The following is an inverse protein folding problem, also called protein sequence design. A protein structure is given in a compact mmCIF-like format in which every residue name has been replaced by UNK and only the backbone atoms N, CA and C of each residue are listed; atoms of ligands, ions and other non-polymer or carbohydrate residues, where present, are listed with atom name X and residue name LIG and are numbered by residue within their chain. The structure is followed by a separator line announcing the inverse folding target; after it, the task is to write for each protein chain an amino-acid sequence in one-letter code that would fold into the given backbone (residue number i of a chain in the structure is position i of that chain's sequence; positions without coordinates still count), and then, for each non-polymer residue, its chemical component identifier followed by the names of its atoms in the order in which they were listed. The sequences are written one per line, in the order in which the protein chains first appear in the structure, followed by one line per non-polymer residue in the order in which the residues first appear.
data_IF_765015428668
#
_entry.id   IF_765015428668
#
_cell.length_a   1.000
_cell.length_b   1.000
_cell.length_c   1.000
_cell.angle_alpha   90.00
_cell.angle_beta   90.00
_cell.angle_gamma   90.00
#
_symmetry.space_group_name_H-M   'P 1'
#
loop_
_entity.id
_entity.type
_entity.pdbx_description
1 polymer ?
#
# COMPACT_ATOMS: atom_id res chain seq x y z
N UNK A 1 -10.13 10.66 11.79
CA UNK A 1 -9.20 12.57 11.29
C UNK A 1 -8.71 12.30 10.15
N UNK A 2 -8.16 11.31 9.30
CA UNK A 2 -7.39 11.46 7.85
C UNK A 2 -9.08 10.96 7.10
N UNK A 3 -9.23 11.56 6.06
CA UNK A 3 -10.35 11.35 5.15
C UNK A 3 -9.47 10.10 4.18
N UNK A 4 -8.88 10.68 3.23
CA UNK A 4 -7.95 10.38 2.48
C UNK A 4 -6.53 10.65 2.18
N UNK A 5 -5.74 9.85 1.61
CA UNK A 5 -4.25 10.73 0.88
C UNK A 5 -4.01 10.15 -0.55
N UNK A 6 -3.30 10.92 -0.82
CA UNK A 6 -3.34 11.02 -2.35
C UNK A 6 -1.41 11.04 -2.50
N UNK A 7 -1.18 10.14 -3.52
CA UNK A 7 -0.05 10.01 -3.81
C UNK A 7 0.22 10.46 -5.13
N UNK A 8 1.53 11.40 -5.66
CA UNK A 8 1.71 11.88 -7.20
C UNK A 8 2.43 10.29 -7.65
N UNK A 9 2.24 9.97 -8.52
CA UNK A 9 3.40 8.54 -9.41
C UNK A 9 4.11 8.89 -10.31
N UNK A 10 4.79 8.20 -10.42
CA UNK A 10 5.78 8.39 -12.20
C UNK A 10 5.32 8.22 -13.34
N UNK A 11 4.29 6.72 -13.03
CA UNK A 11 4.11 6.12 -13.75
C UNK A 11 2.71 5.54 -13.19
N UNK A 12 1.46 6.03 -13.48
CA UNK A 12 0.11 5.82 -12.90
C UNK A 12 -0.19 4.17 -13.04
N UNK A 13 -0.03 4.22 -14.40
CA UNK A 13 -0.19 2.09 -14.68
C UNK A 13 0.48 1.25 -14.43
N UNK A 14 1.87 1.56 -13.85
CA UNK A 14 2.46 1.20 -13.14
C UNK A 14 2.04 0.82 -11.45
N UNK A 15 1.88 2.36 -10.83
CA UNK A 15 1.32 2.16 -9.78
C UNK A 15 0.29 1.48 -9.69
N UNK A 16 -0.95 1.69 -10.52
CA UNK A 16 -2.21 0.99 -10.16
C UNK A 16 -2.00 -0.70 -10.06
N UNK A 17 -1.00 -1.34 -11.36
CA UNK A 17 -0.99 -3.00 -11.26
C UNK A 17 -0.30 -3.49 -9.77
N UNK A 18 0.47 -2.25 -9.25
CA UNK A 18 1.27 -2.89 -7.78
C UNK A 18 0.10 -2.64 -6.69
N UNK A 19 -0.68 -1.78 -6.87
CA UNK A 19 -1.67 -1.33 -5.93
C UNK A 19 -2.98 -2.40 -6.40
N UNK A 20 -3.32 -2.49 -7.27
CA UNK A 20 -4.16 -3.49 -7.78
C UNK A 20 -3.59 -5.08 -6.79
N UNK A 21 -2.69 -5.37 -6.92
CA UNK A 21 -2.30 -6.92 -6.80
C UNK A 21 -2.13 -6.64 -5.13
N UNK A 22 -1.38 -5.90 -4.11
CA UNK A 22 -1.31 -5.98 -2.96
C UNK A 22 -2.31 -4.87 -1.69
N UNK A 23 -3.34 -4.70 -2.49
CA UNK A 23 -4.59 -4.44 -1.95
C UNK A 23 -5.37 -5.20 -1.55
N UNK A 24 -5.38 -6.01 -2.90
CA UNK A 24 -6.52 -6.99 -2.70
C UNK A 24 -6.59 -8.09 -1.18
N UNK A 25 -5.36 -8.68 -0.99
CA UNK A 25 -5.29 -9.72 0.07
C UNK A 25 -5.73 -8.95 1.23
N UNK A 26 -5.81 -7.09 1.44
CA UNK A 26 -6.30 -6.62 2.57
C UNK A 26 -7.49 -6.10 2.35
N UNK A 27 -8.78 -6.66 1.41
CA UNK A 27 -9.64 -6.40 1.60
C UNK A 27 -9.63 -4.73 0.73
N UNK A 28 -9.12 -4.37 -0.18
CA UNK A 28 -9.05 -3.14 -1.23
C UNK A 28 -8.93 -3.39 -2.75
N UNK A 29 -9.75 -2.47 -3.07
CA UNK A 29 -10.08 -2.70 -4.74
C UNK A 29 -10.26 -0.90 -5.01
N UNK A 30 -10.08 -1.14 -6.58
CA UNK A 30 -10.68 0.66 -6.76
C UNK A 30 -11.73 0.57 -6.16
N UNK A 31 -12.18 1.60 -6.06
CA UNK A 31 -13.49 2.40 -5.27
C UNK A 31 -14.02 3.32 -6.82
N UNK A 32 -12.92 4.06 -7.28
CA UNK A 32 -13.30 5.01 -8.14
C UNK A 32 -12.51 5.33 -8.94
N UNK A 33 -11.92 4.62 -10.27
CA UNK A 33 -11.36 5.18 -11.52
C UNK A 33 -11.63 6.13 -12.53
N UNK A 34 -11.16 6.92 -12.48
CA UNK A 34 -11.28 8.12 -13.68
C UNK A 34 -10.08 8.24 -14.47
N UNK A 35 -9.62 7.09 -14.55
CA UNK A 35 -8.25 7.07 -15.77
C UNK A 35 -7.15 7.14 -14.82
N UNK A 36 -7.04 8.21 -15.15
CA UNK A 36 -5.04 8.86 -14.56
C UNK A 36 -5.10 9.13 -12.59
N UNK A 37 -6.71 9.50 -12.37
CA UNK A 37 -6.64 9.32 -10.78
C UNK A 37 -7.45 8.08 -10.13
N UNK A 38 -7.20 7.31 -9.78
CA UNK A 38 -7.54 5.83 -8.79
C UNK A 38 -7.59 6.02 -7.53
N UNK A 39 -8.69 6.24 -6.54
CA UNK A 39 -9.35 5.50 -5.69
C UNK A 39 -9.50 4.78 -5.06
N UNK A 40 -8.56 3.85 -4.23
CA UNK A 40 -8.71 2.81 -3.33
C UNK A 40 -9.48 2.57 -2.08
N UNK A 41 -9.60 1.11 -1.65
CA UNK A 41 -10.44 1.33 -0.26
C UNK A 41 -10.99 0.37 -0.27
N UNK A 42 -11.73 -0.06 0.99
CA UNK A 42 -12.50 -1.07 1.06
C UNK A 42 -14.17 -0.26 1.02
N UNK A 43 -14.76 -1.11 0.00
CA UNK A 43 -16.03 -0.31 -1.01
C UNK A 43 -16.98 -0.02 0.48
N UNK A 44 -17.77 0.69 0.39
CA UNK A 44 -17.79 1.82 -0.75
C UNK A 44 -17.18 3.36 -0.60
N UNK A 45 -15.98 3.38 -0.06
CA UNK A 45 -15.29 4.63 0.21
C UNK A 45 -13.95 4.52 -0.09
N UNK A 46 -13.03 5.37 -0.82
CA UNK A 46 -12.00 5.59 -1.38
C UNK A 46 -11.39 6.05 -0.14
N UNK A 47 -10.24 6.27 0.20
CA UNK A 47 -9.43 6.75 1.13
C UNK A 47 -7.80 6.87 0.82
N UNK A 48 -7.00 6.24 -0.20
CA UNK A 48 -6.13 6.28 -0.92
C UNK A 48 -5.82 6.27 -2.40
N UNK A 49 -5.47 7.37 -2.68
CA UNK A 49 -5.20 7.54 -4.21
C UNK A 49 -4.12 7.76 -5.13
N UNK A 50 -4.18 7.26 -6.33
CA UNK A 50 -2.94 7.25 -7.05
C UNK A 50 -3.45 8.44 -8.45
N UNK A 51 -2.09 9.17 -8.87
CA UNK A 51 -2.44 10.07 -10.16
C UNK A 51 -1.34 10.59 -10.08
N UNK A 52 -1.07 10.92 -11.70
CA UNK A 52 0.04 11.60 -11.94
C UNK A 52 0.60 12.85 -11.44
N UNK A 53 2.05 12.69 -11.77
CA UNK A 53 2.92 14.18 -10.81
C UNK A 53 2.19 16.05 -11.86
N UNK A 54 1.59 16.37 -10.61
CA UNK A 54 0.42 17.25 -11.88
C UNK A 54 1.58 18.73 -10.95
N UNK A 55 1.85 18.53 -9.96
CA UNK A 55 2.69 19.75 -9.14
C UNK A 55 3.95 19.48 -8.04
N UNK A 56 4.28 20.29 -7.55
CA UNK A 56 5.30 19.79 -7.21
C UNK A 56 7.10 19.71 -7.52
N UNK A 57 8.42 19.70 -7.01
CA UNK A 57 9.16 19.06 -7.76
C UNK A 57 9.85 18.00 -6.74
N UNK A 58 10.21 16.71 -7.64
CA UNK A 58 11.16 15.73 -7.02
C UNK A 58 10.46 15.14 -6.10
N UNK A 59 11.28 13.85 -5.66
CA UNK A 59 10.66 12.71 -4.98
C UNK A 59 11.00 13.17 -3.90
N UNK A 60 9.83 12.43 -2.71
CA UNK A 60 10.09 12.29 -1.38
C UNK A 60 9.67 11.10 -0.81
N UNK A 61 10.39 10.14 -0.17
CA UNK A 61 9.71 9.01 0.52
C UNK A 61 8.95 9.40 1.23
N UNK A 62 7.53 8.49 1.03
CA UNK A 62 6.54 8.31 1.77
C UNK A 62 6.23 7.26 2.69
N UNK A 63 6.14 7.10 3.95
CA UNK A 63 5.52 5.95 4.73
C UNK A 63 4.01 5.66 4.39
N UNK A 64 3.86 4.48 4.09
CA UNK A 64 2.17 4.10 4.09
C UNK A 64 1.44 2.98 4.14
N UNK A 65 1.24 2.77 5.87
CA UNK A 65 0.92 1.69 6.42
C UNK A 65 -0.45 0.97 6.06
N UNK A 66 -0.75 0.25 5.40
CA UNK A 66 -2.41 -0.19 5.70
C UNK A 66 -2.63 -1.49 6.32
N UNK A 67 -3.97 -1.35 7.11
CA UNK A 67 -4.01 -2.16 8.02
C UNK A 67 -4.76 -3.45 7.32
N UNK A 68 -4.25 -4.46 7.91
CA UNK A 68 -4.63 -6.23 7.31
C UNK A 68 -5.67 -6.64 8.57
N UNK A 69 -6.50 -7.35 7.84
CA UNK A 69 -7.42 -7.94 9.36
C UNK A 69 -7.21 -9.29 9.79
N UNK A 70 -5.87 -9.70 9.47
CA UNK A 70 -4.95 -10.56 10.15
C UNK A 70 -3.61 -10.92 9.11
N UNK A 71 -2.64 -11.72 10.23
CA UNK A 71 -1.60 -11.96 9.77
C UNK A 71 -1.37 -12.63 8.62
N UNK A 72 -2.63 -13.71 8.08
CA UNK A 72 -2.12 -14.46 6.78
C UNK A 72 -2.70 -13.03 5.70
N UNK A 73 -3.32 -11.87 5.76
CA UNK A 73 -3.08 -10.90 4.66
C UNK A 73 -2.00 -10.17 4.65
N UNK A 74 -1.40 -9.84 6.19
CA UNK A 74 -0.05 -9.26 5.40
C UNK A 74 1.03 -10.48 5.02
N UNK A 75 0.97 -11.72 4.92
CA UNK A 75 1.56 -12.90 4.42
C UNK A 75 1.19 -12.64 2.89
N UNK A 76 0.03 -12.87 2.39
CA UNK A 76 -0.66 -12.50 0.94
C UNK A 76 -0.46 -11.32 0.55
N UNK A 77 -0.50 -10.10 1.29
CA UNK A 77 0.16 -9.10 0.97
C UNK A 77 1.91 -8.57 0.07
N UNK A 78 3.09 -9.57 1.28
CA UNK A 78 4.27 -10.25 1.24
C UNK A 78 4.22 -10.56 -0.80
N UNK A 79 3.78 -11.65 -0.53
CA UNK A 79 4.07 -12.51 -1.93
C UNK A 79 3.42 -11.86 -2.87
N UNK A 80 2.57 -10.80 -3.25
CA UNK A 80 1.58 -10.07 -4.24
C UNK A 80 2.79 -9.11 -4.40
N UNK A 81 3.71 -8.68 -3.52
CA UNK A 81 4.27 -7.57 -3.56
C UNK A 81 5.58 -8.13 -4.65
N UNK A 82 6.21 -9.25 -4.09
CA UNK A 82 7.08 -9.92 -4.86
C UNK A 82 7.08 -10.51 -5.99
N UNK A 83 5.63 -11.08 -6.12
CA UNK A 83 5.25 -11.37 -7.77
C UNK A 83 5.20 -10.57 -8.50
N UNK A 84 5.00 -9.34 -8.65
CA UNK A 84 4.92 -7.88 -8.76
C UNK A 84 6.45 -7.50 -9.14
N UNK A 85 7.92 -8.23 -8.38
CA UNK A 85 9.28 -7.59 -8.59
C UNK A 85 9.27 -6.41 -7.37
N UNK A 86 8.46 -6.51 -6.47
CA UNK A 86 8.87 -4.83 -5.71
C UNK A 86 9.81 -5.28 -5.46
N UNK A 87 10.92 -4.62 -4.59
CA UNK A 87 11.75 -4.38 -3.96
C UNK A 87 11.40 -4.64 -2.00
N UNK A 88 11.79 -5.85 -2.16
CA UNK A 88 11.73 -5.77 -0.20
C UNK A 88 12.46 -5.24 0.80
N UNK A 89 11.71 -4.74 1.48
CA UNK A 89 12.51 -4.01 2.78
C UNK A 89 12.55 -4.61 3.56
N UNK A 90 11.42 -5.34 4.57
CA UNK A 90 11.39 -6.32 5.29
C UNK A 90 10.10 -7.15 5.19
N UNK A 91 10.57 -8.18 5.79
CA UNK A 91 9.93 -9.73 4.92
C UNK A 91 8.79 -10.22 6.49
N UNK A 92 7.63 -10.49 6.41
CA UNK A 92 6.43 -10.21 7.78
C UNK A 92 7.45 -11.13 8.82
N UNK A 93 6.79 -10.23 9.64
CA UNK A 93 7.70 -10.53 10.95
C UNK A 93 6.81 -10.10 12.41
N UNK A 94 6.86 -10.31 13.16
CA UNK A 94 6.46 -9.66 14.72
C UNK A 94 7.68 -8.48 15.11
N UNK A 95 7.31 -7.38 15.31
CA UNK A 95 8.19 -5.91 15.73
C UNK A 95 7.63 -5.87 17.34
N UNK A 96 8.28 -6.79 17.87
CA UNK A 96 7.82 -6.21 19.56
C UNK A 96 8.94 -4.98 19.89
N UNK A 97 9.44 -4.11 18.56
CA UNK A 97 10.51 -3.23 19.37
C UNK A 97 8.87 -1.85 18.81
N UNK A 98 7.83 -2.38 18.11
CA UNK A 98 6.38 -1.08 18.33
C UNK A 98 5.74 -1.81 19.55
N UNK A 99 5.31 -2.91 19.30
CA UNK A 99 4.26 -3.74 20.58
C UNK A 99 4.43 -5.11 20.43
N UNK A 100 3.65 -6.10 21.37
CA UNK A 100 3.83 -7.40 21.18
C UNK A 100 3.40 -8.05 19.78
N UNK A 101 1.86 -7.56 19.60
CA UNK A 101 0.96 -8.26 18.51
C UNK A 101 1.49 -6.92 17.04
N UNK A 102 2.53 -6.52 16.61
CA UNK A 102 2.65 -5.51 15.79
C UNK A 102 3.23 -6.67 14.47
N UNK A 103 2.33 -7.13 14.01
CA UNK A 103 2.74 -8.10 12.74
C UNK A 103 3.31 -7.76 11.74
N UNK A 104 4.07 -7.54 10.52
CA UNK A 104 3.92 -6.10 9.22
C UNK A 104 5.31 -6.88 8.95
N UNK A 105 4.71 -6.08 6.96
CA UNK A 105 5.85 -6.45 5.98
C UNK A 105 5.92 -5.24 5.29
N UNK A 106 7.11 -4.60 4.59
CA UNK A 106 7.50 -3.29 3.93
C UNK A 106 8.25 -4.21 2.68
N UNK A 107 7.69 -3.16 1.78
CA UNK A 107 7.71 -3.08 0.45
C UNK A 107 8.08 -1.85 0.18
N UNK A 108 8.92 -1.95 -1.10
CA UNK A 108 8.97 -0.20 -2.67
C UNK A 108 7.47 -0.44 -3.21
N UNK A 109 6.77 0.49 -3.32
CA UNK A 109 6.21 0.46 -4.70
C UNK A 109 6.85 1.26 -5.89
N UNK A 110 6.48 1.08 -6.81
CA UNK A 110 7.15 1.79 -7.96
C UNK A 110 7.80 3.26 -8.02
N UNK A 111 7.74 3.90 -7.12
CA UNK A 111 8.28 5.50 -7.18
C UNK A 111 9.00 5.16 -6.29
N UNK A 112 8.78 3.98 -5.48
CA UNK A 112 10.27 3.75 -3.97
C UNK A 112 9.46 4.09 -2.51
N UNK A 113 8.34 4.43 -2.18
CA UNK A 113 7.28 5.01 -1.61
C UNK A 113 7.87 3.21 -0.32
N UNK A 114 8.21 3.54 0.97
CA UNK A 114 7.72 2.74 2.07
C UNK A 114 6.26 2.11 2.05
N UNK A 115 5.86 1.18 1.41
CA UNK A 115 4.44 0.71 1.60
C UNK A 115 4.69 -0.48 2.83
N UNK A 116 3.60 -0.88 3.37
CA UNK A 116 3.53 -1.41 4.78
C UNK A 116 1.88 -2.14 5.02
N UNK A 117 2.09 -3.51 5.11
CA UNK A 117 0.69 -3.98 5.99
C UNK A 117 1.38 -4.31 7.08
N UNK A 118 -0.04 -4.21 8.00
CA UNK A 118 0.30 -4.23 9.46
C UNK A 118 -1.08 -5.08 10.05
N UNK A 119 -0.70 -5.83 10.96
CA UNK A 119 -1.72 -6.45 12.03
C UNK A 119 -1.71 -6.30 13.05
N UNK A 120 -2.82 -5.81 14.01
CA UNK A 120 -2.10 -5.63 15.43
C UNK A 120 -2.96 -6.65 16.25
N UNK A 121 -3.72 -7.70 15.51
CA UNK A 121 -3.99 -8.68 16.31
C UNK A 121 -3.37 -9.49 16.83
N UNK A 122 -3.53 -10.69 17.88
CA UNK A 122 -2.17 -11.70 18.29
C UNK A 122 -2.84 -12.89 16.91
#
# INVERSE_FOLDING_TARGET
MIDHVSIQCADVAASAAFYDAVLEPLGGSRVMDFGDFIGYGVPPKPDFWVGPQVTGEGFRENHLAFVAPDRAAVDAFFAAAEAKGAEVLHAPRLWPEYHENYYGAFVRDPDGNNVEAVCHAP
#
